data_IF_751363951852
#
_entry.id   IF_751363951852
#
_cell.length_a   1.000
_cell.length_b   1.000
_cell.length_c   1.000
_cell.angle_alpha   90.00
_cell.angle_beta   90.00
_cell.angle_gamma   90.00
#
_symmetry.space_group_name_H-M   'P 1'
#
loop_
_entity.id
_entity.type
_entity.pdbx_description
1 polymer ?
#
# COMPACT_ATOMS: atom_id res chain seq x y z
N UNK A 1 -22.15 -15.33 32.96
CA UNK A 1 -21.60 -15.62 31.73
C UNK A 1 -20.39 -14.63 31.53
N UNK A 2 -19.00 -15.68 30.84
CA UNK A 2 -18.32 -14.94 31.39
C UNK A 2 -17.57 -14.35 29.39
N UNK A 3 -17.32 -13.12 29.73
CA UNK A 3 -17.14 -12.99 28.40
C UNK A 3 -15.30 -12.35 28.10
N UNK A 4 -15.16 -12.79 26.62
CA UNK A 4 -13.46 -12.33 26.58
C UNK A 4 -13.52 -11.49 25.83
N UNK A 5 -12.79 -9.92 26.21
CA UNK A 5 -12.53 -9.33 25.43
C UNK A 5 -11.12 -9.26 24.54
N UNK A 6 -11.11 -8.53 22.87
CA UNK A 6 -10.15 -9.60 22.13
C UNK A 6 -9.86 -7.79 21.86
N UNK A 7 -8.54 -7.31 21.71
CA UNK A 7 -7.91 -5.84 21.38
C UNK A 7 -7.91 -6.05 20.34
N UNK A 8 -8.36 -4.71 19.74
CA UNK A 8 -8.58 -4.57 17.86
C UNK A 8 -7.81 -3.41 17.45
N UNK A 9 -7.45 -3.29 16.35
CA UNK A 9 -6.75 -1.79 16.09
C UNK A 9 -7.71 -0.55 15.77
N UNK A 10 -8.68 -0.99 15.19
CA UNK A 10 -10.08 0.07 14.71
C UNK A 10 -11.23 -0.59 14.99
N UNK A 11 -11.84 -0.23 14.95
CA UNK A 11 -13.77 -0.80 14.72
C UNK A 11 -14.18 -1.67 13.56
N UNK A 12 -13.48 -1.11 12.53
CA UNK A 12 -13.73 -1.86 11.17
C UNK A 12 -12.95 -3.33 11.23
N UNK A 13 -12.17 -3.25 11.68
CA UNK A 13 -11.06 -4.81 12.03
C UNK A 13 -12.16 -5.46 12.70
N UNK A 14 -12.58 -4.94 13.86
CA UNK A 14 -13.55 -5.70 14.93
C UNK A 14 -14.48 -5.86 13.81
N UNK A 15 -15.57 -5.60 13.64
CA UNK A 15 -16.64 -5.63 12.40
C UNK A 15 -16.39 -7.07 11.64
N UNK A 16 -15.38 -6.46 11.03
CA UNK A 16 -15.16 -7.86 10.32
C UNK A 16 -14.39 -9.32 10.30
N UNK A 17 -13.47 -9.09 11.38
CA UNK A 17 -13.74 -10.32 12.32
C UNK A 17 -14.65 -11.16 12.93
N UNK A 18 -15.34 -10.21 13.69
CA UNK A 18 -16.65 -11.26 14.28
C UNK A 18 -17.36 -11.44 13.32
N UNK A 19 -18.31 -10.82 11.78
CA UNK A 19 -18.89 -11.12 10.48
C UNK A 19 -17.88 -12.57 10.14
N UNK A 20 -16.70 -12.70 10.05
CA UNK A 20 -15.72 -13.09 9.22
C UNK A 20 -15.43 -14.92 10.07
N UNK A 21 -14.90 -14.40 11.40
CA UNK A 21 -14.49 -15.98 12.21
C UNK A 21 -14.69 -15.36 13.77
N UNK A 22 -16.27 -14.94 14.00
CA UNK A 22 -16.55 -15.06 15.43
C UNK A 22 -17.02 -16.41 15.75
N UNK A 23 -16.98 -17.17 15.09
CA UNK A 23 -17.57 -18.67 15.31
C UNK A 23 -15.92 -19.23 15.94
N UNK A 24 -14.77 -19.19 15.10
CA UNK A 24 -13.75 -19.61 14.77
C UNK A 24 -13.23 -19.10 16.70
N UNK A 25 -13.78 -18.12 16.96
CA UNK A 25 -12.79 -17.13 18.06
C UNK A 25 -13.44 -17.94 19.02
N UNK A 26 -14.71 -18.19 18.84
CA UNK A 26 -15.71 -18.73 19.82
C UNK A 26 -15.35 -20.08 20.39
N UNK A 27 -14.71 -20.94 19.52
CA UNK A 27 -14.75 -22.14 19.67
C UNK A 27 -13.03 -21.86 20.42
N UNK A 28 -11.96 -21.65 19.55
CA UNK A 28 -11.16 -21.52 20.58
C UNK A 28 -10.70 -21.42 21.68
N UNK A 29 -11.59 -20.15 22.31
CA UNK A 29 -11.67 -19.75 23.84
C UNK A 29 -12.40 -20.29 24.09
N UNK A 30 -13.64 -20.71 24.11
CA UNK A 30 -13.86 -22.10 24.53
C UNK A 30 -12.74 -23.54 25.03
N UNK A 31 -12.26 -23.81 23.62
CA UNK A 31 -11.04 -25.01 24.32
C UNK A 31 -10.07 -24.38 24.79
N UNK A 32 -9.68 -23.43 24.92
CA UNK A 32 -8.51 -22.83 26.00
C UNK A 32 -9.41 -22.88 27.16
N UNK A 33 -9.99 -22.25 27.14
CA UNK A 33 -10.96 -22.32 29.06
C UNK A 33 -11.68 -23.40 29.47
N UNK A 34 -11.15 -24.56 28.82
CA UNK A 34 -11.50 -25.90 29.53
C UNK A 34 -13.11 -26.49 28.91
N UNK A 35 -13.62 -25.83 27.93
CA UNK A 35 -14.70 -26.48 27.57
C UNK A 35 -16.08 -25.40 27.50
N UNK A 36 -16.02 -24.14 28.55
CA UNK A 36 -17.31 -23.53 28.59
C UNK A 36 -17.23 -22.62 27.46
N UNK A 37 -18.73 -22.10 26.91
CA UNK A 37 -19.16 -21.30 26.21
C UNK A 37 -18.91 -20.05 26.40
N UNK A 38 -18.30 -19.21 25.88
CA UNK A 38 -17.23 -17.69 25.92
C UNK A 38 -18.12 -16.99 24.76
N UNK A 39 -18.68 -16.14 25.60
CA UNK A 39 -18.60 -15.12 24.29
C UNK A 39 -17.40 -14.03 24.34
N UNK A 40 -17.16 -14.02 22.94
CA UNK A 40 -16.24 -13.37 22.08
C UNK A 40 -16.43 -11.85 21.38
N UNK A 41 -16.09 -10.59 22.65
CA UNK A 41 -16.24 -8.87 22.17
C UNK A 41 -14.74 -8.89 21.62
N UNK A 42 -15.02 -8.16 20.88
CA UNK A 42 -13.69 -7.11 19.60
C UNK A 42 -13.57 -5.58 20.61
N UNK A 43 -12.76 -5.25 21.65
CA UNK A 43 -12.90 -3.67 21.96
C UNK A 43 -11.79 -2.89 20.94
N UNK A 44 -11.70 -1.93 20.51
CA UNK A 44 -10.78 -1.04 19.79
C UNK A 44 -10.05 -0.80 21.18
N UNK A 45 -8.42 -1.32 21.16
CA UNK A 45 -7.62 -0.77 21.95
C UNK A 45 -7.02 0.50 21.36
N UNK A 46 -7.34 1.84 22.04
CA UNK A 46 -6.66 2.49 22.37
C UNK A 46 -5.06 2.67 22.35
N UNK A 47 -3.96 3.21 21.54
CA UNK A 47 -2.75 2.40 21.79
C UNK A 47 -1.92 3.96 21.87
N UNK A 48 -1.74 3.61 23.19
CA UNK A 48 -1.46 5.08 23.46
C UNK A 48 0.38 5.34 22.76
N UNK A 49 0.53 6.25 22.33
CA UNK A 49 0.73 6.73 21.45
C UNK A 49 2.62 6.48 21.91
N UNK A 50 3.25 4.86 21.26
CA UNK A 50 4.64 4.49 21.23
C UNK A 50 5.04 4.91 20.04
N UNK A 51 6.16 5.56 20.24
CA UNK A 51 7.15 6.00 19.18
C UNK A 51 7.44 5.35 18.05
N UNK A 52 8.08 5.72 17.07
CA UNK A 52 7.90 5.16 15.61
C UNK A 52 9.35 4.31 16.07
N UNK A 53 9.12 2.99 15.62
CA UNK A 53 10.31 1.91 15.82
C UNK A 53 11.02 2.48 14.34
N UNK A 54 12.06 3.12 15.12
CA UNK A 54 13.58 3.08 14.53
C UNK A 54 13.45 1.98 13.74
N UNK A 55 14.45 1.38 12.72
CA UNK A 55 14.80 0.06 12.06
C UNK A 55 16.06 0.52 12.01
N UNK A 56 16.81 -0.83 12.09
CA UNK A 56 18.35 -0.52 12.92
C UNK A 56 19.50 -0.28 11.34
N UNK A 57 20.14 1.20 12.44
CA UNK A 57 20.82 1.62 11.21
C UNK A 57 21.84 0.77 11.14
N UNK A 58 22.43 0.28 9.61
CA UNK A 58 22.94 0.23 9.05
C UNK A 58 24.88 0.68 8.56
N UNK A 59 25.67 0.68 9.30
CA UNK A 59 26.73 1.35 9.15
C UNK A 59 27.01 2.02 7.43
N UNK A 60 27.55 3.05 7.98
CA UNK A 60 27.92 3.87 6.68
C UNK A 60 29.57 3.04 5.79
N UNK A 61 30.12 2.78 4.70
CA UNK A 61 30.94 2.39 4.51
C UNK A 61 30.65 2.51 2.42
N UNK A 62 31.22 3.72 1.87
CA UNK A 62 30.96 3.91 0.74
C UNK A 62 30.78 5.22 0.17
N UNK A 63 31.86 5.89 -0.21
CA UNK A 63 31.83 7.30 -1.13
C UNK A 63 31.40 7.60 -2.67
N UNK A 64 30.64 7.91 -2.61
CA UNK A 64 30.10 7.94 -4.07
C UNK A 64 28.61 8.34 -5.11
N UNK A 65 28.79 9.51 -5.31
CA UNK A 65 27.85 10.22 -6.33
C UNK A 65 26.17 11.21 -5.55
N UNK A 66 25.86 11.92 -5.51
CA UNK A 66 25.08 12.82 -5.17
C UNK A 66 23.62 12.33 -6.01
N UNK A 67 22.74 11.86 -5.49
CA UNK A 67 21.56 11.90 -6.13
C UNK A 67 20.87 12.77 -6.54
N UNK A 68 20.25 13.18 -7.57
CA UNK A 68 19.68 14.19 -8.09
C UNK A 68 18.86 14.24 -6.96
N UNK A 69 18.14 15.58 -6.41
CA UNK A 69 17.49 16.00 -5.36
C UNK A 69 15.79 15.26 -6.03
N UNK A 70 15.07 14.66 -4.76
CA UNK A 70 13.64 13.90 -5.45
C UNK A 70 12.87 14.80 -5.93
N UNK A 71 12.35 15.36 -6.62
CA UNK A 71 11.00 16.32 -7.22
C UNK A 71 9.95 16.14 -6.48
N UNK A 72 9.59 17.39 -5.75
CA UNK A 72 8.77 17.05 -4.44
C UNK A 72 7.10 16.51 -5.24
N UNK A 73 7.12 15.57 -3.81
CA UNK A 73 5.45 15.20 -3.74
C UNK A 73 5.25 13.67 -4.22
N UNK A 74 6.75 12.81 -4.80
CA UNK A 74 6.64 11.86 -5.23
C UNK A 74 7.20 10.52 -4.04
N UNK A 75 5.85 9.69 -3.21
CA UNK A 75 6.82 8.72 -2.14
C UNK A 75 6.41 7.40 -3.10
N UNK A 76 7.75 7.97 -4.16
CA UNK A 76 7.87 6.20 -5.29
C UNK A 76 9.43 5.68 -4.29
N UNK A 77 9.27 4.11 -3.86
CA UNK A 77 9.98 3.57 -3.37
C UNK A 77 11.53 3.66 -4.52
N UNK A 78 12.45 4.03 -3.95
CA UNK A 78 13.93 4.36 -4.95
C UNK A 78 14.37 2.57 -5.14
N UNK A 79 14.17 1.74 -4.21
CA UNK A 79 14.59 0.38 -4.27
C UNK A 79 14.10 -0.46 -5.33
N UNK A 80 12.66 0.17 -6.03
CA UNK A 80 11.77 -0.25 -6.67
C UNK A 80 12.10 -0.41 -7.96
N UNK A 81 12.89 -0.84 -8.90
CA UNK A 81 13.54 -0.36 -10.05
C UNK A 81 13.55 -1.39 -11.10
N UNK A 82 13.79 -1.47 -12.45
CA UNK A 82 13.40 -2.52 -13.44
C UNK A 82 14.35 -3.45 -13.01
N UNK A 83 15.74 -2.50 -12.93
CA UNK A 83 17.42 -3.47 -12.55
C UNK A 83 17.29 -4.19 -11.79
N UNK A 84 16.24 -4.19 -10.29
CA UNK A 84 16.07 -4.92 -8.97
C UNK A 84 14.82 -5.73 -9.31
N UNK A 85 14.11 -5.87 -10.18
CA UNK A 85 13.07 -7.00 -10.66
C UNK A 85 13.48 -8.01 -11.33
N UNK A 86 13.56 -9.38 -10.78
CA UNK A 86 13.88 -10.50 -11.03
C UNK A 86 13.10 -11.06 -12.76
N UNK A 87 13.22 -11.38 -13.63
CA UNK A 87 12.48 -11.59 -14.75
C UNK A 87 12.51 -13.15 -15.25
N UNK A 88 11.32 -13.73 -15.12
CA UNK A 88 11.28 -15.12 -15.43
C UNK A 88 9.89 -15.20 -16.55
N UNK A 89 9.96 -16.40 -16.63
CA UNK A 89 8.46 -17.15 -17.66
C UNK A 89 7.29 -16.30 -17.17
N UNK A 90 6.39 -16.28 -15.86
CA UNK A 90 5.44 -16.15 -15.51
C UNK A 90 5.33 -14.76 -14.92
N UNK A 91 6.33 -13.71 -15.64
CA UNK A 91 6.19 -12.12 -15.49
C UNK A 91 6.93 -11.67 -16.57
N UNK A 92 7.75 -12.43 -17.59
CA UNK A 92 8.47 -11.18 -18.95
C UNK A 92 7.42 -10.60 -19.27
N UNK A 93 6.04 -10.77 -19.85
CA UNK A 93 5.15 -10.39 -20.44
C UNK A 93 4.92 -8.82 -19.71
N UNK A 94 4.53 -9.23 -18.32
CA UNK A 94 3.96 -7.74 -17.22
C UNK A 94 5.15 -7.09 -17.38
N UNK A 95 6.26 -7.76 -17.33
CA UNK A 95 7.92 -6.47 -17.20
C UNK A 95 8.04 -6.04 -19.02
N UNK A 96 7.85 -6.73 -19.75
CA UNK A 96 7.61 -5.91 -21.05
C UNK A 96 6.82 -4.92 -21.34
N UNK A 97 5.51 -5.25 -21.25
CA UNK A 97 4.18 -4.42 -20.45
C UNK A 97 4.76 -3.08 -20.18
N UNK A 98 5.16 -2.99 -18.83
CA UNK A 98 6.08 -1.75 -18.39
C UNK A 98 6.81 -1.17 -18.71
N UNK A 99 7.86 -2.05 -19.12
CA UNK A 99 9.12 -0.97 -19.71
C UNK A 99 8.70 -0.42 -20.95
N UNK A 100 7.37 -0.80 -21.76
CA UNK A 100 7.06 0.19 -23.27
C UNK A 100 6.46 1.31 -22.84
N UNK A 101 5.79 1.11 -21.55
CA UNK A 101 4.93 2.19 -20.94
C UNK A 101 5.74 3.01 -20.22
N UNK A 102 6.67 2.87 -19.70
CA UNK A 102 7.90 3.48 -19.21
C UNK A 102 8.61 4.28 -20.26
N UNK A 103 8.92 3.71 -21.41
CA UNK A 103 9.71 4.32 -22.50
C UNK A 103 9.19 5.22 -23.33
N UNK A 104 7.81 5.14 -23.36
CA UNK A 104 6.99 5.96 -24.18
C UNK A 104 5.50 6.12 -23.71
N UNK A 105 5.75 7.23 -22.35
CA UNK A 105 4.20 7.18 -21.57
C UNK A 105 3.15 7.95 -22.79
N UNK A 106 2.11 7.16 -22.44
CA UNK A 106 0.30 7.69 -22.79
C UNK A 106 0.49 7.36 -24.11
N UNK A 107 1.79 6.30 -24.91
CA UNK A 107 1.86 5.97 -26.31
C UNK A 107 1.55 4.47 -27.05
N UNK A 108 2.15 3.56 -25.93
CA UNK A 108 1.98 2.30 -26.23
C UNK A 108 0.80 1.99 -25.42
N UNK A 109 0.38 2.06 -24.11
CA UNK A 109 -0.53 1.78 -23.55
C UNK A 109 -1.24 2.75 -23.21
N UNK A 110 -2.47 3.19 -22.66
CA UNK A 110 -2.94 3.44 -22.12
C UNK A 110 -4.66 3.37 -21.70
N UNK A 111 -5.28 3.23 -20.71
CA UNK A 111 -4.11 2.82 -19.35
C UNK A 111 -3.48 1.14 -19.47
N UNK A 112 -2.14 1.06 -18.75
CA UNK A 112 -1.69 -0.33 -18.53
C UNK A 112 -2.70 -0.80 -17.56
N UNK A 113 -3.08 -2.24 -17.27
CA UNK A 113 -3.14 -2.88 -16.11
C UNK A 113 -2.78 -3.88 -15.77
N UNK A 114 -2.20 -3.59 -14.33
CA UNK A 114 -1.41 -5.11 -13.83
C UNK A 114 -2.26 -5.81 -12.90
N UNK A 115 -2.70 -6.87 -13.20
CA UNK A 115 -3.25 -8.24 -11.99
C UNK A 115 -2.40 -9.57 -11.28
N UNK A 116 -2.83 -10.10 -11.00
CA UNK A 116 -1.90 -11.11 -10.07
C UNK A 116 -1.90 -11.10 -8.27
N UNK A 117 -1.75 -12.35 -8.11
CA UNK A 117 -2.03 -12.83 -6.47
C UNK A 117 -0.71 -12.03 -6.08
N UNK A 118 -0.75 -12.34 -4.68
CA UNK A 118 0.34 -11.17 -3.47
C UNK A 118 1.64 -11.85 -3.81
N UNK A 119 2.18 -10.70 -3.26
CA UNK A 119 4.02 -10.90 -3.92
C UNK A 119 4.28 -10.86 -5.21
N UNK A 120 3.36 -11.06 -5.88
CA UNK A 120 3.99 -11.17 -7.67
C UNK A 120 4.78 -10.06 -8.50
N UNK A 121 5.15 -9.27 -7.38
CA UNK A 121 5.69 -8.03 -7.66
C UNK A 121 4.73 -6.66 -8.69
N UNK A 122 3.23 -6.54 -8.35
CA UNK A 122 2.71 -5.36 -8.99
C UNK A 122 3.06 -4.39 -8.29
N UNK A 123 3.33 -3.72 -7.41
CA UNK A 123 3.46 -2.96 -6.52
C UNK A 123 5.20 -2.52 -7.20
N UNK A 124 5.99 -3.56 -7.37
CA UNK A 124 7.43 -3.13 -7.58
C UNK A 124 7.12 -2.48 -9.30
N UNK A 125 6.51 -3.07 -10.13
CA UNK A 125 6.43 -2.80 -11.39
C UNK A 125 6.06 -1.63 -11.57
N UNK A 126 4.93 -1.13 -10.63
CA UNK A 126 4.08 -0.10 -11.01
C UNK A 126 5.72 1.20 -10.37
N UNK A 127 5.88 0.94 -8.82
CA UNK A 127 7.10 1.60 -8.80
C UNK A 127 8.38 2.35 -9.80
N UNK A 128 8.70 0.81 -10.93
CA UNK A 128 9.76 1.06 -11.57
C UNK A 128 8.97 1.55 -12.81
N UNK A 129 7.94 1.75 -13.35
CA UNK A 129 7.41 2.98 -13.96
C UNK A 129 7.82 4.22 -13.63
N UNK A 130 7.44 4.71 -12.58
CA UNK A 130 7.23 5.64 -12.02
C UNK A 130 9.06 6.37 -12.00
N UNK A 131 9.95 5.78 -11.41
CA UNK A 131 11.21 5.84 -10.99
C UNK A 131 11.65 5.74 -12.27
N UNK A 132 11.52 4.99 -13.32
CA UNK A 132 12.32 5.12 -14.70
C UNK A 132 11.91 6.63 -15.61
N UNK A 133 10.29 6.88 -15.33
CA UNK A 133 10.10 8.47 -15.58
C UNK A 133 10.78 9.12 -14.88
N UNK A 134 10.84 9.10 -13.89
CA UNK A 134 11.36 10.13 -12.97
C UNK A 134 13.21 10.42 -13.08
N UNK A 135 13.91 9.80 -13.72
CA UNK A 135 15.03 9.88 -14.03
C UNK A 135 15.36 10.27 -15.29
N UNK A 136 14.52 9.72 -16.25
CA UNK A 136 14.59 10.63 -17.11
C UNK A 136 13.88 11.45 -18.26
N UNK A 137 12.67 12.39 -17.41
CA UNK A 137 11.85 13.25 -17.84
C UNK A 137 11.82 13.94 -16.27
N UNK A 138 10.97 15.28 -16.97
CA UNK A 138 10.55 16.26 -16.06
C UNK A 138 9.30 15.75 -16.25
N UNK A 139 8.33 15.27 -16.27
CA UNK A 139 7.51 15.05 -16.25
C UNK A 139 6.27 14.58 -14.89
N UNK A 140 5.11 15.47 -14.12
CA UNK A 140 4.43 15.33 -12.85
C UNK A 140 3.90 14.14 -12.95
N UNK A 141 4.26 13.26 -11.74
CA UNK A 141 4.04 11.68 -11.74
C UNK A 141 3.42 12.27 -10.74
N UNK A 142 2.24 10.99 -10.20
CA UNK A 142 1.31 10.75 -9.02
C UNK A 142 1.31 9.37 -8.93
N UNK A 143 1.70 8.64 -7.55
CA UNK A 143 1.55 7.49 -7.07
C UNK A 143 0.58 7.92 -5.95
N UNK A 144 -0.53 6.67 -5.57
CA UNK A 144 -1.23 6.47 -4.52
C UNK A 144 -2.30 5.44 -4.90
N UNK A 145 -2.49 4.92 -3.37
CA UNK A 145 -3.42 3.90 -3.37
C UNK A 145 -4.67 4.09 -3.40
N UNK A 146 -5.17 3.27 -3.82
CA UNK A 146 -6.79 3.40 -3.81
C UNK A 146 -7.55 3.88 -2.80
N UNK A 147 -7.03 3.19 -1.81
CA UNK A 147 -7.31 3.42 -0.30
C UNK A 147 -6.91 5.15 -0.36
N UNK A 148 -5.82 5.74 -0.18
CA UNK A 148 -5.58 7.26 -0.57
C UNK A 148 -6.64 7.99 -0.87
N UNK A 149 -6.88 7.39 -2.57
CA UNK A 149 -7.86 8.14 -3.63
C UNK A 149 -9.11 8.11 -2.54
N UNK A 150 -9.30 7.00 -2.35
CA UNK A 150 -10.87 7.20 -1.81
C UNK A 150 -10.93 7.51 -0.57
N UNK A 151 -10.07 8.08 0.54
CA UNK A 151 -10.24 8.69 1.67
C UNK A 151 -10.21 10.40 0.70
N UNK A 152 -9.31 11.11 0.14
CA UNK A 152 -9.23 11.96 -0.73
C UNK A 152 -10.64 12.74 -1.24
N UNK A 153 -11.47 11.64 -2.05
CA UNK A 153 -12.67 11.67 -2.31
C UNK A 153 -13.72 12.00 -1.31
N UNK A 154 -13.51 11.34 -0.31
CA UNK A 154 -14.72 11.11 0.86
C UNK A 154 -14.59 12.62 1.70
N UNK A 155 -13.00 13.28 1.70
CA UNK A 155 -12.70 14.11 2.25
C UNK A 155 -13.41 15.71 1.44
N UNK A 156 -13.28 15.36 0.25
CA UNK A 156 -13.03 16.64 -0.71
C UNK A 156 -14.92 16.45 -1.11
N UNK A 157 -16.04 15.51 -0.78
CA UNK A 157 -17.33 15.77 -0.46
C UNK A 157 -17.66 16.42 0.63
N UNK A 158 -16.83 16.01 1.40
CA UNK A 158 -17.38 16.38 3.14
C UNK A 158 -17.29 17.67 3.18
N UNK A 159 -15.98 18.90 2.40
CA UNK A 159 -15.59 19.79 3.28
C UNK A 159 -16.02 20.51 1.50
N UNK A 160 -16.41 20.26 0.43
CA UNK A 160 -16.81 20.80 -0.87
C UNK A 160 -15.65 20.98 -1.76
N UNK A 161 -14.56 20.62 -1.37
CA UNK A 161 -13.66 20.73 -2.54
C UNK A 161 -13.51 19.57 -3.30
N UNK A 162 -14.24 19.55 -4.24
CA UNK A 162 -14.32 18.07 -4.85
C UNK A 162 -13.60 18.94 -6.44
N UNK A 163 -13.82 20.00 -6.67
CA UNK A 163 -13.13 20.96 -7.42
C UNK A 163 -11.63 20.66 -7.47
N UNK A 164 -11.04 21.37 -6.36
CA UNK A 164 -9.53 20.84 -6.12
C UNK A 164 -8.77 20.02 -6.16
N UNK A 165 -10.01 18.58 -5.70
CA UNK A 165 -9.32 16.91 -6.14
C UNK A 165 -9.42 16.95 -7.28
N UNK A 166 -10.43 17.41 -8.42
CA UNK A 166 -10.11 16.82 -9.84
C UNK A 166 -8.86 17.66 -10.56
N UNK A 167 -8.91 19.17 -9.79
CA UNK A 167 -7.59 19.80 -10.49
C UNK A 167 -6.43 19.05 -10.27
N UNK A 168 -6.25 18.73 -8.95
CA UNK A 168 -5.01 17.79 -8.30
C UNK A 168 -4.68 16.42 -9.26
N UNK A 169 -5.65 15.65 -9.37
CA UNK A 169 -5.68 14.63 -10.66
C UNK A 169 -5.86 14.42 -11.84
N UNK A 170 -6.40 15.69 -12.30
CA UNK A 170 -6.39 16.06 -13.67
C UNK A 170 -5.54 16.87 -14.70
N UNK A 171 -4.68 17.53 -13.87
CA UNK A 171 -3.87 18.22 -14.24
C UNK A 171 -2.14 18.19 -13.73
N UNK A 172 -1.92 16.69 -13.79
CA UNK A 172 -0.60 16.45 -13.71
C UNK A 172 0.53 16.16 -14.54
#
# INVERSE_FOLDING_TARGET
>A
NSTVYIGVPNKFFGEWLETHYGALFAEAVAIASGGEPLTVEFVVREKTAASPTELPAVVQGGKGQSLPKPRRGILLNPKYTFRNFVVGAGNQFAHAACMAVAEQPGQTYNPLFIYGGVGLGKTHLLNAIGNHVAEQRDLRIAYLTTEQFTNEVINSIRYDKMMDLRKRYRHI
#
